data_IF_124311437489
#
_entry.id   IF_124311437489
#
_cell.length_a   1.000
_cell.length_b   1.000
_cell.length_c   1.000
_cell.angle_alpha   90.00
_cell.angle_beta   90.00
_cell.angle_gamma   90.00
#
_symmetry.space_group_name_H-M   'P 1'
#
loop_
_entity.id
_entity.type
_entity.pdbx_description
1 polymer ?
2 water ?
#
# COMPACT_ATOMS: atom_id res chain seq x y z
N UNK A 4 -7.55 -21.20 -12.38
CA UNK A 4 -7.65 -20.21 -11.31
C UNK A 4 -6.54 -19.16 -11.42
N UNK A 5 -5.29 -19.62 -11.29
CA UNK A 5 -4.13 -18.75 -11.38
C UNK A 5 -3.65 -18.71 -12.82
N UNK A 6 -3.65 -17.51 -13.41
CA UNK A 6 -3.12 -17.29 -14.75
C UNK A 6 -2.26 -16.03 -14.69
N UNK A 7 -0.98 -16.18 -15.02
CA UNK A 7 -0.07 -15.04 -14.99
C UNK A 7 -0.21 -14.25 -16.28
N UNK A 8 -0.37 -12.94 -16.13
CA UNK A 8 -0.38 -12.00 -17.25
C UNK A 8 1.06 -11.81 -17.71
N UNK A 9 1.42 -12.44 -18.82
CA UNK A 9 2.82 -12.45 -19.24
C UNK A 9 3.25 -11.22 -20.02
N UNK A 10 2.34 -10.44 -20.60
CA UNK A 10 2.81 -9.18 -21.18
C UNK A 10 3.17 -8.22 -20.05
N UNK A 11 2.39 -8.24 -18.98
CA UNK A 11 2.69 -7.45 -17.79
C UNK A 11 3.97 -7.93 -17.12
N UNK A 12 4.13 -9.25 -16.99
CA UNK A 12 5.36 -9.83 -16.44
C UNK A 12 6.57 -9.39 -17.23
N UNK A 13 6.50 -9.48 -18.56
CA UNK A 13 7.63 -9.11 -19.42
C UNK A 13 7.98 -7.63 -19.26
N UNK A 14 6.98 -6.75 -19.36
CA UNK A 14 7.26 -5.32 -19.29
C UNK A 14 7.86 -4.92 -17.94
N UNK A 15 7.35 -5.51 -16.86
CA UNK A 15 7.79 -5.11 -15.53
C UNK A 15 9.16 -5.71 -15.20
N UNK A 16 9.37 -6.96 -15.58
CA UNK A 16 10.69 -7.58 -15.38
C UNK A 16 11.75 -6.87 -16.20
N UNK A 17 11.44 -6.50 -17.45
CA UNK A 17 12.42 -5.77 -18.25
C UNK A 17 12.64 -4.36 -17.70
N UNK A 18 11.59 -3.71 -17.19
CA UNK A 18 11.79 -2.42 -16.53
C UNK A 18 12.73 -2.54 -15.35
N UNK A 19 12.59 -3.61 -14.56
CA UNK A 19 13.49 -3.85 -13.43
C UNK A 19 14.91 -4.08 -13.88
N UNK A 20 15.10 -4.90 -14.92
CA UNK A 20 16.41 -5.10 -15.53
C UNK A 20 17.02 -3.76 -15.95
N UNK A 21 16.24 -2.94 -16.66
CA UNK A 21 16.76 -1.69 -17.17
C UNK A 21 17.18 -0.75 -16.05
N UNK A 22 16.44 -0.74 -14.94
CA UNK A 22 16.60 0.32 -13.95
C UNK A 22 17.54 -0.04 -12.80
N UNK A 23 17.71 -1.33 -12.47
CA UNK A 23 18.40 -1.62 -11.22
C UNK A 23 19.89 -1.23 -11.18
N UNK A 24 20.68 -1.30 -12.26
CA UNK A 24 22.11 -0.97 -12.11
C UNK A 24 22.35 0.47 -11.69
N UNK A 25 21.42 1.38 -11.96
CA UNK A 25 21.52 2.77 -11.51
C UNK A 25 20.79 3.04 -10.20
N UNK A 26 20.23 2.02 -9.55
CA UNK A 26 19.86 2.16 -8.14
C UNK A 26 21.06 2.67 -7.35
N UNK A 27 20.78 3.41 -6.28
CA UNK A 27 21.83 3.81 -5.35
C UNK A 27 22.68 2.60 -4.97
N UNK A 28 23.99 2.80 -4.92
CA UNK A 28 24.88 1.72 -4.61
C UNK A 28 25.30 0.87 -5.80
N UNK A 29 24.75 1.11 -6.99
CA UNK A 29 25.15 0.44 -8.22
C UNK A 29 25.22 -1.08 -8.08
N UNK A 30 24.11 -1.75 -7.76
CA UNK A 30 24.17 -3.22 -7.68
C UNK A 30 24.40 -3.80 -9.07
N UNK A 31 25.17 -4.88 -9.12
CA UNK A 31 25.45 -5.59 -10.35
C UNK A 31 24.47 -6.71 -10.65
N UNK A 32 23.66 -7.09 -9.67
CA UNK A 32 22.64 -8.11 -9.78
C UNK A 32 21.71 -7.95 -8.59
N UNK A 33 20.55 -8.60 -8.66
CA UNK A 33 19.54 -8.56 -7.61
C UNK A 33 19.23 -9.99 -7.20
N UNK A 34 19.01 -10.23 -5.90
CA UNK A 34 18.52 -11.52 -5.42
C UNK A 34 17.38 -11.29 -4.42
N UNK A 35 16.23 -11.92 -4.69
CA UNK A 35 15.05 -11.86 -3.82
C UNK A 35 14.65 -13.28 -3.47
N UNK A 36 14.43 -13.54 -2.17
CA UNK A 36 14.16 -14.90 -1.70
C UNK A 36 12.88 -14.85 -0.89
N UNK A 37 11.86 -15.59 -1.34
CA UNK A 37 10.61 -15.67 -0.62
C UNK A 37 10.55 -17.04 0.05
N UNK A 38 10.40 -17.05 1.36
CA UNK A 38 10.27 -18.32 2.04
C UNK A 38 8.82 -18.73 2.17
N UNK A 39 8.40 -19.13 3.37
CA UNK A 39 7.00 -19.46 3.56
C UNK A 39 6.17 -18.19 3.62
N UNK A 40 4.93 -18.28 3.13
CA UNK A 40 4.05 -17.13 3.16
C UNK A 40 3.78 -16.70 4.60
N UNK A 41 3.73 -15.40 4.80
CA UNK A 41 3.46 -14.80 6.11
C UNK A 41 2.30 -13.82 5.90
N UNK A 42 1.08 -14.31 6.07
CA UNK A 42 -0.09 -13.46 5.85
C UNK A 42 -0.17 -12.30 6.84
N UNK A 43 0.63 -12.34 7.90
CA UNK A 43 0.66 -11.25 8.88
C UNK A 43 1.55 -10.08 8.46
N UNK A 44 2.37 -10.24 7.43
CA UNK A 44 3.21 -9.15 6.91
C UNK A 44 3.14 -9.15 5.40
N UNK A 45 2.04 -8.64 4.83
CA UNK A 45 1.83 -8.72 3.38
C UNK A 45 2.61 -7.71 2.56
N UNK A 46 3.26 -6.72 3.19
CA UNK A 46 3.88 -5.62 2.47
C UNK A 46 5.40 -5.69 2.47
N UNK A 47 5.98 -6.88 2.67
CA UNK A 47 7.43 -7.01 2.51
C UNK A 47 7.80 -6.82 1.05
N UNK A 48 9.02 -6.30 0.82
CA UNK A 48 9.37 -5.89 -0.52
C UNK A 48 9.36 -7.07 -1.49
N UNK A 49 9.78 -8.24 -1.02
CA UNK A 49 9.84 -9.38 -1.91
C UNK A 49 8.44 -9.85 -2.29
N UNK A 50 7.51 -9.83 -1.32
CA UNK A 50 6.12 -10.14 -1.62
C UNK A 50 5.53 -9.13 -2.58
N UNK A 51 5.79 -7.84 -2.35
CA UNK A 51 5.32 -6.83 -3.29
C UNK A 51 5.87 -7.11 -4.68
N UNK A 52 7.17 -7.40 -4.77
CA UNK A 52 7.78 -7.70 -6.06
C UNK A 52 7.07 -8.85 -6.76
N UNK A 53 6.73 -9.92 -6.02
CA UNK A 53 5.99 -11.03 -6.62
C UNK A 53 4.64 -10.56 -7.12
N UNK A 54 3.93 -9.78 -6.32
CA UNK A 54 2.61 -9.31 -6.73
C UNK A 54 2.72 -8.46 -7.96
N UNK A 55 3.80 -7.66 -8.05
CA UNK A 55 4.02 -6.79 -9.20
C UNK A 55 4.40 -7.59 -10.44
N UNK A 56 5.37 -8.50 -10.32
CA UNK A 56 5.83 -9.22 -11.51
C UNK A 56 4.81 -10.25 -11.97
N UNK A 57 4.21 -10.97 -11.01
CA UNK A 57 3.47 -12.19 -11.28
C UNK A 57 1.98 -12.06 -11.03
N UNK A 58 1.55 -11.10 -10.20
CA UNK A 58 0.18 -11.02 -9.76
C UNK A 58 -0.14 -11.86 -8.55
N UNK A 59 0.82 -12.65 -8.07
CA UNK A 59 0.62 -13.61 -6.98
C UNK A 59 1.93 -13.75 -6.24
N UNK A 60 1.84 -14.07 -4.95
CA UNK A 60 3.01 -14.44 -4.19
C UNK A 60 3.35 -15.91 -4.48
N UNK A 61 4.63 -16.18 -4.80
CA UNK A 61 5.10 -17.54 -5.02
C UNK A 61 5.97 -17.94 -3.85
N UNK A 62 5.45 -18.66 -2.87
CA UNK A 62 6.28 -19.03 -1.72
C UNK A 62 7.43 -19.93 -2.14
N UNK A 63 8.45 -19.99 -1.27
CA UNK A 63 9.57 -20.91 -1.43
C UNK A 63 10.19 -20.78 -2.82
N UNK A 64 10.53 -19.54 -3.19
CA UNK A 64 10.94 -19.19 -4.53
C UNK A 64 12.04 -18.15 -4.47
N UNK A 65 13.06 -18.31 -5.30
CA UNK A 65 14.11 -17.33 -5.45
C UNK A 65 14.06 -16.73 -6.85
N UNK A 66 14.21 -15.42 -6.94
CA UNK A 66 14.31 -14.71 -8.21
C UNK A 66 15.58 -13.87 -8.16
N UNK A 67 16.46 -14.07 -9.13
CA UNK A 67 17.66 -13.25 -9.26
C UNK A 67 17.67 -12.60 -10.63
N UNK A 68 18.11 -11.34 -10.69
CA UNK A 68 18.03 -10.54 -11.91
C UNK A 68 19.43 -10.07 -12.28
N UNK A 69 19.74 -10.13 -13.57
CA UNK A 69 21.03 -9.73 -14.13
C UNK A 69 20.79 -8.92 -15.40
N UNK A 70 21.86 -8.30 -15.92
CA UNK A 70 21.75 -7.62 -17.21
C UNK A 70 21.23 -8.57 -18.29
N UNK A 71 21.75 -9.78 -18.34
CA UNK A 71 21.49 -10.66 -19.48
C UNK A 71 20.43 -11.71 -19.20
N UNK A 72 19.84 -11.73 -18.01
CA UNK A 72 18.85 -12.75 -17.72
C UNK A 72 18.35 -12.73 -16.30
N UNK A 73 17.58 -13.77 -16.00
CA UNK A 73 16.89 -13.88 -14.73
C UNK A 73 16.85 -15.37 -14.38
N UNK A 74 17.10 -15.70 -13.12
CA UNK A 74 17.00 -17.07 -12.63
C UNK A 74 15.85 -17.11 -11.65
N UNK A 75 14.94 -18.05 -11.85
CA UNK A 75 13.86 -18.34 -10.90
C UNK A 75 14.08 -19.76 -10.41
N UNK A 76 14.20 -19.92 -9.09
CA UNK A 76 14.27 -21.24 -8.46
C UNK A 76 12.92 -21.47 -7.79
N UNK A 77 12.18 -22.47 -8.25
CA UNK A 77 10.84 -22.68 -7.71
C UNK A 77 10.42 -24.12 -8.01
N UNK A 78 9.31 -24.52 -7.43
CA UNK A 78 8.91 -25.92 -7.48
C UNK A 78 8.40 -26.30 -8.86
N UNK A 79 8.30 -27.61 -9.10
CA UNK A 79 7.82 -28.09 -10.39
C UNK A 79 6.39 -27.62 -10.64
N UNK A 80 5.56 -27.58 -9.60
CA UNK A 80 4.18 -27.14 -9.76
C UNK A 80 4.09 -25.66 -10.10
N UNK A 81 4.91 -24.83 -9.46
CA UNK A 81 4.90 -23.41 -9.78
C UNK A 81 5.50 -23.15 -11.14
N UNK A 82 6.48 -23.96 -11.53
CA UNK A 82 7.07 -23.85 -12.86
C UNK A 82 6.02 -24.04 -13.95
N UNK A 83 4.99 -24.83 -13.68
CA UNK A 83 3.92 -25.05 -14.66
C UNK A 83 3.20 -23.74 -15.01
N UNK A 84 3.05 -22.82 -14.04
CA UNK A 84 2.40 -21.55 -14.34
C UNK A 84 3.28 -20.64 -15.19
N UNK A 85 4.59 -20.91 -15.23
CA UNK A 85 5.55 -20.02 -15.86
C UNK A 85 6.15 -20.54 -17.16
N UNK A 86 6.18 -21.86 -17.40
CA UNK A 86 7.08 -22.37 -18.42
C UNK A 86 6.70 -21.91 -19.82
N UNK A 87 5.40 -21.89 -20.14
CA UNK A 87 5.01 -21.49 -21.48
C UNK A 87 5.31 -20.02 -21.75
N UNK A 88 5.00 -19.14 -20.80
CA UNK A 88 5.24 -17.71 -21.02
C UNK A 88 6.71 -17.38 -21.06
N UNK A 89 7.50 -18.05 -20.22
CA UNK A 89 8.95 -17.86 -20.22
C UNK A 89 9.57 -18.33 -21.53
N UNK A 90 9.13 -19.47 -22.06
CA UNK A 90 9.68 -19.96 -23.31
C UNK A 90 9.37 -18.97 -24.44
N UNK A 91 8.16 -18.43 -24.45
CA UNK A 91 7.78 -17.45 -25.46
C UNK A 91 8.60 -16.17 -25.31
N UNK A 92 8.75 -15.67 -24.08
CA UNK A 92 9.58 -14.50 -23.85
C UNK A 92 11.02 -14.76 -24.26
N UNK A 93 11.56 -15.93 -23.90
CA UNK A 93 12.94 -16.26 -24.26
C UNK A 93 13.14 -16.26 -25.76
N UNK A 94 12.18 -16.79 -26.52
CA UNK A 94 12.34 -16.84 -27.96
C UNK A 94 12.42 -15.43 -28.53
N UNK A 95 11.61 -14.51 -28.01
CA UNK A 95 11.63 -13.14 -28.50
C UNK A 95 12.93 -12.44 -28.14
N UNK A 96 13.40 -12.62 -26.90
CA UNK A 96 14.56 -11.91 -26.38
C UNK A 96 15.82 -12.75 -26.47
N UNK A 97 15.94 -13.56 -27.54
CA UNK A 97 16.97 -14.59 -27.60
C UNK A 97 18.38 -14.01 -27.49
N UNK A 98 18.61 -12.81 -28.01
CA UNK A 98 19.94 -12.22 -28.00
C UNK A 98 20.05 -11.04 -27.03
N UNK A 99 19.24 -11.03 -25.97
CA UNK A 99 19.26 -9.90 -25.05
C UNK A 99 19.05 -10.35 -23.60
N UNK A 100 18.11 -11.26 -23.38
CA UNK A 100 17.66 -11.54 -22.03
C UNK A 100 17.10 -12.95 -21.98
N UNK A 101 17.60 -13.78 -21.07
CA UNK A 101 17.23 -15.18 -21.00
C UNK A 101 16.79 -15.52 -19.59
N UNK A 102 15.55 -15.98 -19.45
CA UNK A 102 15.03 -16.43 -18.16
C UNK A 102 15.27 -17.92 -18.04
N UNK A 103 15.84 -18.34 -16.93
CA UNK A 103 16.04 -19.76 -16.64
C UNK A 103 15.18 -20.16 -15.45
N UNK A 104 14.38 -21.21 -15.61
CA UNK A 104 13.61 -21.79 -14.52
C UNK A 104 14.40 -22.98 -14.00
N UNK A 105 14.94 -22.86 -12.80
CA UNK A 105 15.58 -23.98 -12.11
C UNK A 105 14.55 -24.63 -11.18
N UNK A 106 14.26 -25.90 -11.37
CA UNK A 106 13.24 -26.56 -10.58
C UNK A 106 13.83 -26.96 -9.23
N UNK A 107 13.24 -26.49 -8.14
CA UNK A 107 13.67 -26.87 -6.81
C UNK A 107 13.19 -28.29 -6.48
N UNK A 108 13.68 -28.81 -5.36
CA UNK A 108 13.23 -30.12 -4.92
C UNK A 108 13.34 -30.20 -3.41
N UNK A 109 12.46 -31.02 -2.82
CA UNK A 109 12.60 -31.38 -1.41
C UNK A 109 13.75 -32.34 -1.16
N UNK A 110 14.30 -32.95 -2.20
CA UNK A 110 15.44 -33.85 -2.04
C UNK A 110 16.62 -33.10 -1.44
N UNK A 111 17.16 -33.54 -0.30
CA UNK A 111 18.26 -32.78 0.32
C UNK A 111 19.49 -32.72 -0.57
N UNK A 112 20.16 -31.55 -0.56
CA UNK A 112 21.31 -31.29 -1.39
C UNK A 112 20.99 -30.65 -2.72
N UNK A 113 19.75 -30.77 -3.18
CA UNK A 113 19.40 -30.30 -4.51
C UNK A 113 19.36 -28.78 -4.55
N UNK A 114 18.54 -28.16 -3.70
CA UNK A 114 18.45 -26.70 -3.67
C UNK A 114 19.78 -26.08 -3.26
N UNK A 115 20.48 -26.71 -2.30
CA UNK A 115 21.78 -26.18 -1.88
C UNK A 115 22.71 -25.96 -3.07
N UNK A 116 22.77 -26.95 -3.97
CA UNK A 116 23.64 -26.84 -5.12
C UNK A 116 23.18 -25.72 -6.04
N UNK A 117 21.86 -25.60 -6.23
CA UNK A 117 21.32 -24.49 -7.02
C UNK A 117 21.73 -23.15 -6.41
N UNK A 118 21.62 -23.03 -5.08
CA UNK A 118 22.04 -21.79 -4.43
C UNK A 118 23.52 -21.52 -4.64
N UNK A 119 24.34 -22.58 -4.57
CA UNK A 119 25.78 -22.42 -4.82
C UNK A 119 26.03 -22.00 -6.26
N UNK A 120 25.37 -22.67 -7.22
CA UNK A 120 25.41 -22.26 -8.62
C UNK A 120 25.04 -20.79 -8.78
N UNK A 121 23.96 -20.36 -8.12
CA UNK A 121 23.51 -18.99 -8.27
C UNK A 121 24.53 -18.00 -7.71
N UNK A 122 25.13 -18.33 -6.56
CA UNK A 122 26.19 -17.49 -6.00
C UNK A 122 27.34 -17.33 -7.00
N UNK A 123 27.66 -18.38 -7.77
CA UNK A 123 28.70 -18.24 -8.79
C UNK A 123 28.32 -17.18 -9.83
N UNK A 124 27.07 -17.21 -10.29
CA UNK A 124 26.64 -16.19 -11.24
C UNK A 124 26.64 -14.79 -10.62
N UNK A 125 26.22 -14.69 -9.35
CA UNK A 125 26.16 -13.38 -8.69
C UNK A 125 27.54 -12.76 -8.56
N UNK A 126 28.53 -13.55 -8.12
CA UNK A 126 29.86 -12.99 -7.92
C UNK A 126 30.52 -12.65 -9.25
N UNK A 127 30.19 -13.38 -10.30
CA UNK A 127 30.69 -13.02 -11.64
C UNK A 127 30.15 -11.67 -12.07
N UNK A 128 28.89 -11.39 -11.73
CA UNK A 128 28.28 -10.11 -12.07
C UNK A 128 28.98 -8.95 -11.37
N UNK A 129 29.36 -9.13 -10.11
CA UNK A 129 29.96 -8.06 -9.35
C UNK A 129 29.80 -8.25 -7.86
N UNK A 130 30.46 -7.38 -7.11
CA UNK A 130 30.48 -7.53 -5.66
C UNK A 130 29.27 -6.90 -4.99
N UNK A 131 28.66 -5.89 -5.61
CA UNK A 131 27.47 -5.26 -5.06
C UNK A 131 26.24 -6.02 -5.52
N UNK A 132 25.46 -6.51 -4.56
CA UNK A 132 24.26 -7.32 -4.82
C UNK A 132 23.06 -6.60 -4.20
N UNK A 133 22.04 -6.36 -5.02
CA UNK A 133 20.84 -5.69 -4.53
C UNK A 133 19.95 -6.68 -3.82
N UNK A 134 19.52 -6.32 -2.61
CA UNK A 134 18.77 -7.21 -1.74
C UNK A 134 17.63 -6.43 -1.08
N UNK A 135 16.57 -7.15 -0.71
CA UNK A 135 15.53 -6.60 0.18
C UNK A 135 15.99 -6.87 1.61
N UNK A 136 16.78 -5.94 2.15
CA UNK A 136 17.59 -6.26 3.33
C UNK A 136 16.74 -6.39 4.59
N UNK A 137 15.55 -5.80 4.61
CA UNK A 137 14.72 -5.82 5.81
C UNK A 137 13.68 -6.93 5.83
N UNK A 138 13.56 -7.69 4.74
CA UNK A 138 12.54 -8.74 4.68
C UNK A 138 12.91 -9.93 5.56
N UNK A 139 11.89 -10.63 6.04
CA UNK A 139 12.10 -11.81 6.86
C UNK A 139 11.06 -12.86 6.52
N UNK A 140 11.54 -14.07 6.22
CA UNK A 140 10.66 -15.22 5.96
C UNK A 140 11.20 -16.44 6.71
N UNK A 141 10.31 -17.40 6.95
CA UNK A 141 10.65 -18.65 7.61
C UNK A 141 10.75 -19.78 6.60
N UNK A 142 11.22 -20.92 7.08
CA UNK A 142 11.15 -22.13 6.29
C UNK A 142 12.53 -22.65 5.91
N UNK A 143 12.56 -23.94 5.56
CA UNK A 143 13.80 -24.63 5.23
C UNK A 143 14.50 -23.99 4.03
N UNK A 144 13.73 -23.57 3.03
CA UNK A 144 14.29 -23.07 1.78
C UNK A 144 15.11 -21.80 2.01
N UNK A 145 14.49 -20.78 2.61
CA UNK A 145 15.23 -19.54 2.84
C UNK A 145 16.33 -19.74 3.87
N UNK A 146 16.13 -20.63 4.84
CA UNK A 146 17.17 -20.84 5.85
C UNK A 146 18.41 -21.49 5.24
N UNK A 147 18.21 -22.43 4.32
CA UNK A 147 19.36 -22.98 3.59
C UNK A 147 20.03 -21.89 2.75
N UNK A 148 19.22 -21.04 2.08
CA UNK A 148 19.78 -19.95 1.28
C UNK A 148 20.65 -19.01 2.14
N UNK A 149 20.15 -18.60 3.31
CA UNK A 149 20.90 -17.66 4.13
C UNK A 149 22.28 -18.21 4.48
N UNK A 150 22.40 -19.52 4.71
CA UNK A 150 23.71 -20.08 4.98
C UNK A 150 24.67 -19.91 3.81
N UNK A 151 24.18 -20.13 2.59
CA UNK A 151 25.00 -19.96 1.41
C UNK A 151 25.40 -18.49 1.25
N UNK A 152 24.42 -17.60 1.42
CA UNK A 152 24.68 -16.17 1.22
C UNK A 152 25.69 -15.66 2.23
N UNK A 153 25.49 -15.98 3.52
CA UNK A 153 26.36 -15.47 4.57
C UNK A 153 27.82 -15.78 4.26
N UNK A 154 28.09 -17.01 3.84
CA UNK A 154 29.45 -17.40 3.47
C UNK A 154 29.94 -16.67 2.23
N UNK A 155 29.11 -16.55 1.19
CA UNK A 155 29.57 -15.84 0.00
C UNK A 155 29.97 -14.41 0.34
N UNK A 156 29.29 -13.79 1.30
CA UNK A 156 29.78 -12.53 1.84
C UNK A 156 31.13 -12.72 2.57
N UNK A 157 31.35 -13.91 3.16
CA UNK A 157 32.61 -14.19 3.85
C UNK A 157 33.67 -14.82 2.96
N UNK A 158 33.26 -15.66 2.00
CA UNK A 158 34.23 -16.25 1.07
C UNK A 158 34.68 -15.21 0.04
N UNK A 159 33.73 -14.58 -0.64
CA UNK A 159 34.03 -13.49 -1.56
C UNK A 159 33.72 -12.17 -0.86
N UNK A 160 33.93 -11.06 -1.56
CA UNK A 160 33.81 -9.75 -0.93
C UNK A 160 32.51 -9.02 -1.18
N UNK A 161 31.40 -9.73 -1.17
CA UNK A 161 30.11 -9.19 -1.61
C UNK A 161 29.52 -8.24 -0.57
N UNK A 162 29.02 -7.09 -1.04
CA UNK A 162 28.30 -6.17 -0.19
C UNK A 162 26.83 -6.16 -0.62
N UNK A 163 25.95 -6.52 0.31
CA UNK A 163 24.53 -6.38 0.07
C UNK A 163 24.10 -4.93 0.07
N UNK A 164 23.23 -4.59 -0.87
CA UNK A 164 22.83 -3.21 -1.09
C UNK A 164 21.31 -3.17 -1.01
N UNK A 165 20.76 -2.40 -0.07
CA UNK A 165 19.30 -2.35 0.01
C UNK A 165 18.74 -1.61 -1.20
N UNK A 166 17.63 -2.12 -1.75
CA UNK A 166 17.11 -1.53 -2.98
C UNK A 166 15.71 -0.97 -2.76
N UNK A 167 15.36 -0.60 -1.51
CA UNK A 167 14.01 -0.10 -1.26
C UNK A 167 13.69 1.15 -2.08
N UNK A 168 14.61 2.13 -2.11
CA UNK A 168 14.30 3.35 -2.84
C UNK A 168 14.15 3.05 -4.32
N UNK A 169 15.02 2.19 -4.86
CA UNK A 169 14.95 1.86 -6.27
C UNK A 169 13.64 1.17 -6.64
N UNK A 170 13.24 0.19 -5.83
CA UNK A 170 11.98 -0.48 -6.11
C UNK A 170 10.80 0.47 -6.01
N UNK A 171 10.82 1.35 -4.99
CA UNK A 171 9.72 2.30 -4.84
C UNK A 171 9.55 3.17 -6.09
N UNK A 172 10.66 3.69 -6.63
CA UNK A 172 10.60 4.49 -7.85
C UNK A 172 10.12 3.65 -9.03
N UNK A 173 10.57 2.40 -9.12
CA UNK A 173 10.19 1.55 -10.24
C UNK A 173 8.69 1.25 -10.22
N UNK A 174 8.12 1.05 -9.02
CA UNK A 174 6.71 0.64 -8.83
C UNK A 174 5.74 1.80 -8.87
N UNK A 175 6.22 3.05 -8.80
CA UNK A 175 5.36 4.17 -8.46
C UNK A 175 4.22 4.35 -9.47
N UNK A 176 4.56 4.42 -10.75
CA UNK A 176 3.59 4.75 -11.77
C UNK A 176 2.71 3.54 -12.03
N UNK A 177 1.39 3.76 -12.02
CA UNK A 177 0.42 2.69 -12.14
C UNK A 177 -0.02 2.61 -13.60
N UNK A 178 0.00 1.40 -14.16
CA UNK A 178 -0.42 1.26 -15.55
C UNK A 178 -1.94 1.20 -15.60
N UNK A 179 -2.48 1.01 -16.80
CA UNK A 179 -3.93 1.05 -16.99
C UNK A 179 -4.64 0.04 -16.09
N UNK A 180 -4.12 -1.19 -16.06
CA UNK A 180 -4.75 -2.25 -15.29
C UNK A 180 -4.69 -1.94 -13.81
N UNK A 181 -3.53 -1.48 -13.33
CA UNK A 181 -3.38 -1.18 -11.92
C UNK A 181 -4.32 -0.06 -11.50
N UNK A 182 -4.46 0.96 -12.35
CA UNK A 182 -5.37 2.05 -12.00
C UNK A 182 -6.81 1.52 -11.85
N UNK A 183 -7.20 0.55 -12.68
CA UNK A 183 -8.53 -0.05 -12.55
C UNK A 183 -8.65 -0.78 -11.22
N UNK A 184 -7.65 -1.57 -10.85
CA UNK A 184 -7.74 -2.27 -9.56
C UNK A 184 -7.81 -1.28 -8.40
N UNK A 185 -7.07 -0.17 -8.49
CA UNK A 185 -7.15 0.85 -7.45
C UNK A 185 -8.54 1.49 -7.38
N UNK A 186 -9.22 1.65 -8.52
CA UNK A 186 -10.57 2.18 -8.46
C UNK A 186 -11.54 1.17 -7.86
N UNK A 187 -11.38 -0.12 -8.18
CA UNK A 187 -12.23 -1.14 -7.57
C UNK A 187 -12.02 -1.13 -6.06
N UNK A 188 -10.75 -1.18 -5.65
CA UNK A 188 -10.42 -1.15 -4.23
C UNK A 188 -11.03 0.05 -3.53
N UNK A 189 -10.88 1.23 -4.14
CA UNK A 189 -11.39 2.46 -3.54
C UNK A 189 -12.89 2.43 -3.40
N UNK A 190 -13.60 1.90 -4.40
CA UNK A 190 -15.04 1.80 -4.27
C UNK A 190 -15.40 0.81 -3.16
N UNK A 191 -14.60 -0.25 -3.01
CA UNK A 191 -14.77 -1.11 -1.84
C UNK A 191 -14.59 -0.35 -0.54
N UNK A 192 -13.55 0.48 -0.44
CA UNK A 192 -13.37 1.28 0.77
C UNK A 192 -14.59 2.15 1.04
N UNK A 193 -15.12 2.80 0.00
CA UNK A 193 -16.36 3.56 0.11
C UNK A 193 -17.49 2.74 0.74
N UNK A 194 -17.67 1.50 0.26
CA UNK A 194 -18.80 0.70 0.74
C UNK A 194 -18.66 0.38 2.22
N UNK A 195 -17.45 0.07 2.65
CA UNK A 195 -17.23 -0.25 4.06
C UNK A 195 -17.27 0.99 4.93
N UNK A 196 -16.82 2.15 4.43
CA UNK A 196 -17.03 3.38 5.21
C UNK A 196 -18.52 3.66 5.39
N UNK A 197 -19.32 3.41 4.35
CA UNK A 197 -20.76 3.56 4.50
C UNK A 197 -21.31 2.64 5.58
N UNK A 198 -20.89 1.36 5.58
CA UNK A 198 -21.33 0.42 6.58
C UNK A 198 -20.91 0.87 7.96
N UNK A 199 -19.69 1.39 8.05
CA UNK A 199 -19.15 1.87 9.31
C UNK A 199 -20.01 3.02 9.84
N UNK A 200 -20.31 3.99 8.98
CA UNK A 200 -21.12 5.11 9.43
C UNK A 200 -22.47 4.64 9.98
N UNK A 201 -23.14 3.74 9.24
CA UNK A 201 -24.45 3.27 9.69
C UNK A 201 -24.38 2.59 11.05
N UNK A 202 -23.35 1.78 11.27
CA UNK A 202 -23.18 1.09 12.55
C UNK A 202 -22.85 2.07 13.67
N UNK A 203 -21.97 3.03 13.37
CA UNK A 203 -21.63 4.04 14.35
C UNK A 203 -22.86 4.81 14.80
N UNK A 204 -23.61 5.35 13.84
CA UNK A 204 -24.78 6.17 14.18
C UNK A 204 -25.76 5.38 15.02
N UNK A 205 -25.94 4.10 14.69
CA UNK A 205 -26.87 3.28 15.46
C UNK A 205 -26.38 3.10 16.90
N UNK A 206 -25.09 2.76 17.06
CA UNK A 206 -24.54 2.58 18.40
C UNK A 206 -24.65 3.85 19.23
N UNK A 207 -24.46 5.02 18.61
CA UNK A 207 -24.56 6.28 19.34
C UNK A 207 -26.02 6.54 19.71
N UNK A 208 -26.90 6.40 18.72
CA UNK A 208 -28.32 6.63 18.92
C UNK A 208 -28.87 5.72 20.03
N UNK A 209 -28.40 4.48 20.10
CA UNK A 209 -28.90 3.50 21.04
C UNK A 209 -28.12 3.45 22.34
N UNK A 210 -27.11 4.31 22.51
CA UNK A 210 -26.39 4.46 23.78
C UNK A 210 -25.85 3.12 24.29
N UNK A 211 -25.52 2.21 23.37
CA UNK A 211 -25.05 0.90 23.76
C UNK A 211 -23.66 1.00 24.40
N UNK A 212 -23.36 0.05 25.27
CA UNK A 212 -22.05 -0.05 25.90
C UNK A 212 -21.13 -0.82 24.96
N UNK A 213 -20.17 -0.12 24.37
CA UNK A 213 -19.31 -0.71 23.35
C UNK A 213 -18.07 0.15 23.23
N UNK A 214 -16.93 -0.49 23.03
CA UNK A 214 -15.66 0.18 22.79
C UNK A 214 -15.48 0.45 21.30
N UNK A 215 -14.59 1.41 21.02
CA UNK A 215 -14.20 1.69 19.64
C UNK A 215 -13.71 0.43 18.93
N UNK A 216 -12.93 -0.39 19.63
CA UNK A 216 -12.32 -1.56 18.99
C UNK A 216 -13.35 -2.64 18.71
N UNK A 217 -14.34 -2.80 19.58
CA UNK A 217 -15.42 -3.75 19.30
C UNK A 217 -16.23 -3.32 18.08
N UNK A 218 -16.54 -2.03 17.99
CA UNK A 218 -17.27 -1.52 16.85
C UNK A 218 -16.49 -1.70 15.55
N UNK A 219 -15.19 -1.39 15.55
CA UNK A 219 -14.44 -1.55 14.30
C UNK A 219 -14.29 -3.02 13.96
N UNK A 220 -14.23 -3.89 14.98
CA UNK A 220 -14.16 -5.31 14.70
C UNK A 220 -15.44 -5.78 14.02
N UNK A 221 -16.60 -5.24 14.46
CA UNK A 221 -17.86 -5.62 13.83
C UNK A 221 -17.83 -5.33 12.33
N UNK A 222 -17.41 -4.11 11.97
CA UNK A 222 -17.28 -3.73 10.57
C UNK A 222 -16.28 -4.62 9.86
N UNK A 223 -15.12 -4.86 10.48
CA UNK A 223 -14.06 -5.66 9.88
C UNK A 223 -14.57 -7.04 9.46
N UNK A 224 -15.40 -7.67 10.28
CA UNK A 224 -15.85 -9.01 9.96
C UNK A 224 -16.91 -9.04 8.86
N UNK A 225 -17.45 -7.87 8.49
CA UNK A 225 -18.43 -7.83 7.41
C UNK A 225 -17.84 -8.28 6.07
N UNK A 226 -16.52 -8.16 5.88
CA UNK A 226 -15.91 -8.53 4.60
C UNK A 226 -15.98 -10.02 4.37
N UNK A 227 -16.23 -10.82 5.39
CA UNK A 227 -16.29 -12.25 5.14
C UNK A 227 -17.68 -12.74 4.76
N UNK A 228 -18.64 -11.83 4.62
CA UNK A 228 -19.98 -12.15 4.14
C UNK A 228 -19.90 -12.19 2.62
N UNK A 229 -19.53 -13.36 2.08
CA UNK A 229 -19.29 -13.49 0.64
C UNK A 229 -20.52 -13.14 -0.18
N UNK A 230 -21.71 -13.44 0.33
CA UNK A 230 -22.92 -13.16 -0.45
C UNK A 230 -23.21 -11.66 -0.51
N UNK A 231 -22.84 -10.92 0.52
CA UNK A 231 -22.85 -9.47 0.45
C UNK A 231 -21.84 -8.98 -0.58
N UNK A 232 -20.64 -9.56 -0.59
CA UNK A 232 -19.62 -9.13 -1.55
C UNK A 232 -20.06 -9.41 -2.98
N UNK A 233 -20.70 -10.55 -3.22
CA UNK A 233 -21.16 -10.88 -4.57
C UNK A 233 -22.07 -9.79 -5.12
N UNK A 234 -22.90 -9.21 -4.26
CA UNK A 234 -23.86 -8.21 -4.71
C UNK A 234 -23.22 -6.86 -5.01
N UNK A 235 -21.94 -6.71 -4.72
CA UNK A 235 -21.22 -5.51 -5.12
C UNK A 235 -20.82 -5.52 -6.58
N UNK A 236 -20.92 -6.68 -7.25
CA UNK A 236 -20.39 -6.78 -8.60
C UNK A 236 -20.95 -5.73 -9.56
N UNK A 237 -22.24 -5.36 -9.54
CA UNK A 237 -22.70 -4.32 -10.47
C UNK A 237 -22.01 -2.98 -10.28
N UNK A 238 -21.59 -2.66 -9.06
CA UNK A 238 -20.86 -1.41 -8.88
C UNK A 238 -19.40 -1.58 -9.29
N UNK A 239 -18.85 -2.79 -9.12
CA UNK A 239 -17.41 -2.98 -9.19
C UNK A 239 -16.92 -3.59 -10.50
N UNK A 240 -17.69 -4.49 -11.11
CA UNK A 240 -17.25 -5.09 -12.37
C UNK A 240 -17.00 -4.05 -13.46
N UNK A 241 -17.80 -2.98 -13.62
CA UNK A 241 -17.46 -1.99 -14.65
C UNK A 241 -16.18 -1.21 -14.37
N UNK A 242 -15.69 -1.21 -13.13
CA UNK A 242 -14.42 -0.58 -12.81
C UNK A 242 -13.23 -1.50 -13.01
N UNK A 243 -13.45 -2.80 -13.20
CA UNK A 243 -12.37 -3.72 -13.47
C UNK A 243 -11.85 -3.51 -14.90
N UNK A 244 -10.66 -4.00 -15.21
CA UNK A 244 -10.15 -3.86 -16.58
C UNK A 244 -11.05 -4.54 -17.60
N UNK A 245 -10.84 -4.15 -18.86
CA UNK A 245 -11.55 -4.78 -19.97
C UNK A 245 -11.32 -6.29 -19.97
N UNK A 246 -12.41 -7.04 -20.11
CA UNK A 246 -12.35 -8.49 -20.10
C UNK A 246 -12.31 -9.13 -18.73
N UNK A 247 -12.35 -8.33 -17.65
CA UNK A 247 -12.32 -8.84 -16.28
C UNK A 247 -13.61 -8.49 -15.56
N UNK A 248 -14.02 -9.40 -14.67
CA UNK A 248 -15.15 -9.21 -13.78
C UNK A 248 -14.66 -9.11 -12.33
N UNK A 249 -15.49 -8.55 -11.46
CA UNK A 249 -15.17 -8.52 -10.04
C UNK A 249 -15.12 -9.93 -9.49
N UNK A 250 -14.06 -10.24 -8.73
CA UNK A 250 -13.87 -11.54 -8.12
C UNK A 250 -13.78 -11.34 -6.61
N UNK A 251 -14.77 -11.86 -5.87
CA UNK A 251 -14.83 -11.64 -4.42
C UNK A 251 -13.60 -12.19 -3.72
N UNK A 252 -12.96 -13.20 -4.30
CA UNK A 252 -11.81 -13.85 -3.68
C UNK A 252 -10.57 -12.98 -3.63
N UNK A 253 -10.54 -11.87 -4.36
CA UNK A 253 -9.39 -10.98 -4.36
C UNK A 253 -9.62 -9.69 -3.59
N UNK A 254 -10.72 -9.58 -2.84
CA UNK A 254 -10.97 -8.42 -1.99
C UNK A 254 -10.57 -8.76 -0.56
N UNK A 255 -9.84 -7.85 0.09
CA UNK A 255 -9.41 -8.04 1.48
C UNK A 255 -9.25 -6.67 2.14
N UNK A 256 -9.00 -6.67 3.44
CA UNK A 256 -8.62 -5.43 4.11
C UNK A 256 -7.15 -5.10 3.87
N UNK A 257 -6.85 -3.80 3.73
CA UNK A 257 -5.46 -3.37 3.74
C UNK A 257 -4.89 -3.29 5.14
N UNK A 258 -5.77 -3.09 6.12
CA UNK A 258 -5.43 -3.00 7.54
C UNK A 258 -6.76 -3.13 8.28
N UNK A 259 -6.66 -3.38 9.59
CA UNK A 259 -7.87 -3.46 10.40
C UNK A 259 -8.50 -2.07 10.53
N UNK A 260 -9.80 -1.92 10.30
CA UNK A 260 -10.44 -0.61 10.39
C UNK A 260 -10.20 0.05 11.74
N UNK A 261 -10.07 1.38 11.72
CA UNK A 261 -9.70 2.15 12.89
C UNK A 261 -10.87 3.07 13.23
N UNK A 262 -11.37 2.98 14.46
CA UNK A 262 -12.31 3.93 15.03
C UNK A 262 -11.69 4.50 16.31
N UNK A 263 -11.73 5.82 16.44
CA UNK A 263 -11.29 6.52 17.66
C UNK A 263 -12.33 7.59 17.96
N UNK A 264 -13.11 7.41 19.02
CA UNK A 264 -14.15 8.36 19.36
C UNK A 264 -13.76 9.33 20.46
N UNK A 265 -12.55 9.25 21.01
CA UNK A 265 -12.15 10.15 22.06
C UNK A 265 -12.42 9.64 23.47
N UNK A 266 -11.90 10.36 24.49
CA UNK A 266 -11.27 11.68 24.37
C UNK A 266 -9.80 11.66 23.90
N UNK A 267 -9.16 10.49 23.84
CA UNK A 267 -7.79 10.40 23.36
C UNK A 267 -7.76 9.84 21.94
N UNK A 268 -7.04 10.51 21.05
CA UNK A 268 -6.93 10.09 19.67
C UNK A 268 -5.46 9.93 19.30
N UNK A 269 -5.21 9.13 18.28
CA UNK A 269 -3.85 8.79 17.88
C UNK A 269 -3.82 8.77 16.36
N UNK A 270 -3.10 9.71 15.76
CA UNK A 270 -3.00 9.84 14.31
C UNK A 270 -1.68 9.34 13.76
N UNK A 271 -0.82 8.78 14.60
CA UNK A 271 0.43 8.21 14.13
C UNK A 271 0.17 7.01 13.22
N UNK A 272 1.14 6.75 12.34
CA UNK A 272 1.04 5.65 11.38
C UNK A 272 0.72 4.34 12.08
N UNK A 273 1.27 4.13 13.27
CA UNK A 273 1.07 2.89 14.02
C UNK A 273 -0.30 2.80 14.70
N UNK A 274 -1.10 3.86 14.66
CA UNK A 274 -2.31 3.93 15.47
C UNK A 274 -3.31 2.85 15.06
N UNK A 275 -4.05 2.36 16.06
CA UNK A 275 -5.15 1.42 15.90
C UNK A 275 -6.40 1.97 16.60
N UNK A 276 -7.48 1.19 16.55
CA UNK A 276 -8.70 1.58 17.25
C UNK A 276 -8.42 1.76 18.74
N UNK A 277 -9.11 2.72 19.33
CA UNK A 277 -9.03 2.89 20.77
C UNK A 277 -9.68 1.71 21.48
N UNK A 278 -9.24 1.45 22.70
CA UNK A 278 -9.79 0.38 23.54
C UNK A 278 -10.88 0.88 24.49
N UNK A 279 -11.21 2.17 24.44
CA UNK A 279 -12.11 2.79 25.40
C UNK A 279 -13.52 2.89 24.84
N UNK A 280 -14.47 3.17 25.73
CA UNK A 280 -15.89 3.26 25.37
C UNK A 280 -16.13 4.22 24.21
N UNK A 281 -17.04 3.83 23.33
CA UNK A 281 -17.49 4.71 22.26
C UNK A 281 -18.07 5.98 22.87
N UNK A 282 -17.51 7.13 22.52
CA UNK A 282 -17.96 8.41 23.06
C UNK A 282 -18.84 9.07 22.02
N UNK A 283 -20.14 9.04 22.24
CA UNK A 283 -21.10 9.54 21.27
C UNK A 283 -21.33 11.03 21.35
N UNK A 284 -20.26 11.80 21.23
CA UNK A 284 -20.31 13.26 21.28
C UNK A 284 -19.10 13.80 20.53
N UNK A 285 -19.25 15.01 19.99
CA UNK A 285 -18.10 15.69 19.41
C UNK A 285 -17.59 14.99 18.16
N UNK A 286 -16.27 14.78 18.07
CA UNK A 286 -15.66 14.19 16.88
C UNK A 286 -15.36 12.70 17.05
N UNK A 287 -15.68 11.91 16.03
CA UNK A 287 -15.36 10.50 15.97
C UNK A 287 -14.62 10.22 14.67
N UNK A 288 -13.45 9.59 14.77
CA UNK A 288 -12.60 9.34 13.62
C UNK A 288 -12.78 7.89 13.15
N UNK A 289 -12.87 7.72 11.84
CA UNK A 289 -12.97 6.39 11.27
C UNK A 289 -12.07 6.28 10.05
N UNK A 290 -11.44 5.11 9.90
CA UNK A 290 -10.55 4.87 8.76
C UNK A 290 -10.73 3.43 8.29
N UNK A 291 -10.82 3.24 6.98
CA UNK A 291 -10.73 1.87 6.54
C UNK A 291 -10.08 1.87 5.16
N UNK A 292 -9.49 0.73 4.85
CA UNK A 292 -8.73 0.62 3.61
C UNK A 292 -8.82 -0.79 3.08
N UNK A 293 -9.04 -0.94 1.79
CA UNK A 293 -9.33 -2.20 1.14
C UNK A 293 -8.20 -2.52 0.18
N UNK A 294 -7.99 -3.81 -0.10
CA UNK A 294 -7.14 -4.24 -1.19
C UNK A 294 -8.00 -4.98 -2.20
N UNK A 295 -7.80 -4.68 -3.48
CA UNK A 295 -8.37 -5.51 -4.54
C UNK A 295 -7.25 -5.95 -5.46
N UNK A 296 -7.12 -7.26 -5.63
CA UNK A 296 -5.98 -7.86 -6.34
C UNK A 296 -4.68 -7.20 -5.91
N UNK A 297 -4.55 -7.02 -4.60
CA UNK A 297 -3.38 -6.53 -3.84
C UNK A 297 -3.20 -5.02 -3.94
N UNK A 298 -4.06 -4.28 -4.65
CA UNK A 298 -3.92 -2.83 -4.75
C UNK A 298 -4.69 -2.14 -3.62
N UNK A 299 -3.97 -1.39 -2.79
CA UNK A 299 -4.52 -0.73 -1.61
C UNK A 299 -5.20 0.59 -1.92
N UNK A 300 -6.24 0.88 -1.14
CA UNK A 300 -6.90 2.18 -1.08
C UNK A 300 -7.14 2.53 0.39
N UNK A 301 -7.52 3.78 0.63
CA UNK A 301 -7.66 4.28 1.99
C UNK A 301 -8.73 5.36 1.98
N UNK A 302 -9.54 5.41 3.05
CA UNK A 302 -10.50 6.48 3.25
C UNK A 302 -10.59 6.74 4.74
N UNK A 303 -10.60 8.01 5.13
CA UNK A 303 -10.80 8.39 6.53
C UNK A 303 -11.85 9.48 6.57
N UNK A 304 -12.74 9.39 7.54
CA UNK A 304 -13.78 10.41 7.70
C UNK A 304 -13.84 10.80 9.17
N UNK A 305 -14.33 12.00 9.42
CA UNK A 305 -14.67 12.45 10.76
C UNK A 305 -16.19 12.56 10.83
N UNK A 306 -16.79 11.99 11.87
CA UNK A 306 -18.21 12.14 12.10
C UNK A 306 -18.41 13.05 13.30
N UNK A 307 -19.38 13.94 13.20
CA UNK A 307 -19.65 14.95 14.23
C UNK A 307 -20.98 14.67 14.88
N UNK A 308 -20.98 14.55 16.22
CA UNK A 308 -22.20 14.32 17.00
C UNK A 308 -22.42 15.55 17.85
N UNK A 309 -23.49 16.30 17.57
CA UNK A 309 -23.78 17.55 18.27
C UNK A 309 -22.52 18.41 18.42
N UNK A 310 -21.81 18.65 17.32
CA UNK A 310 -20.52 19.35 17.42
C UNK A 310 -20.65 20.78 17.91
N UNK A 311 -19.60 21.26 18.58
CA UNK A 311 -19.52 22.68 18.90
C UNK A 311 -19.21 23.51 17.64
N UNK A 312 -19.38 24.83 17.76
CA UNK A 312 -19.10 25.71 16.62
C UNK A 312 -17.64 25.64 16.21
N UNK A 313 -16.73 25.51 17.18
CA UNK A 313 -15.33 25.41 16.79
C UNK A 313 -15.05 24.11 16.05
N UNK A 314 -15.74 23.03 16.42
CA UNK A 314 -15.57 21.77 15.70
C UNK A 314 -16.05 21.89 14.26
N UNK A 315 -17.22 22.51 14.05
CA UNK A 315 -17.73 22.59 12.68
C UNK A 315 -16.89 23.55 11.84
N UNK A 316 -16.43 24.64 12.44
CA UNK A 316 -15.59 25.57 11.70
C UNK A 316 -14.28 24.90 11.28
N UNK A 317 -13.68 24.12 12.19
CA UNK A 317 -12.43 23.48 11.85
C UNK A 317 -12.62 22.30 10.91
N UNK A 318 -13.78 21.62 10.99
CA UNK A 318 -14.04 20.60 9.98
C UNK A 318 -14.24 21.23 8.60
N UNK A 319 -14.93 22.38 8.55
CA UNK A 319 -15.07 23.08 7.28
C UNK A 319 -13.70 23.43 6.71
N UNK A 320 -12.80 23.92 7.56
CA UNK A 320 -11.44 24.23 7.13
C UNK A 320 -10.72 22.98 6.64
N UNK A 321 -10.84 21.87 7.37
CA UNK A 321 -10.18 20.63 6.97
C UNK A 321 -10.55 20.24 5.54
N UNK A 322 -11.84 20.40 5.18
CA UNK A 322 -12.26 20.13 3.80
C UNK A 322 -11.56 21.04 2.82
N UNK A 323 -11.47 22.34 3.13
CA UNK A 323 -10.82 23.30 2.25
C UNK A 323 -9.33 22.99 2.10
N UNK A 324 -8.71 22.53 3.19
CA UNK A 324 -7.28 22.18 3.13
C UNK A 324 -7.05 20.96 2.23
N UNK A 325 -7.88 19.93 2.38
CA UNK A 325 -7.73 18.78 1.50
C UNK A 325 -7.90 19.18 0.05
N UNK A 326 -8.88 20.03 -0.22
CA UNK A 326 -9.09 20.50 -1.59
C UNK A 326 -7.87 21.26 -2.10
N UNK A 327 -7.26 22.10 -1.26
CA UNK A 327 -6.04 22.79 -1.65
C UNK A 327 -4.94 21.81 -2.00
N UNK A 328 -4.78 20.75 -1.21
CA UNK A 328 -3.77 19.74 -1.51
C UNK A 328 -4.10 19.02 -2.81
N UNK A 329 -5.34 18.53 -2.94
CA UNK A 329 -5.67 17.66 -4.06
C UNK A 329 -5.66 18.42 -5.37
N UNK A 330 -6.28 19.60 -5.40
CA UNK A 330 -6.50 20.26 -6.67
C UNK A 330 -5.56 21.44 -6.91
N UNK A 331 -4.69 21.77 -5.97
CA UNK A 331 -3.68 22.79 -6.22
C UNK A 331 -2.24 22.30 -6.06
N UNK A 332 -1.93 21.53 -5.02
CA UNK A 332 -0.53 21.20 -4.75
C UNK A 332 -0.08 19.89 -5.39
N UNK A 333 -0.99 18.97 -5.65
CA UNK A 333 -0.64 17.66 -6.21
C UNK A 333 -0.37 17.83 -7.70
N UNK A 334 0.87 18.13 -8.07
CA UNK A 334 1.23 18.46 -9.43
C UNK A 334 2.43 17.65 -9.88
N UNK A 335 2.44 17.30 -11.18
CA UNK A 335 3.56 16.54 -11.73
C UNK A 335 4.84 17.32 -11.55
N UNK A 336 5.87 16.64 -11.01
CA UNK A 336 7.11 17.29 -10.70
C UNK A 336 7.22 17.78 -9.27
N UNK A 337 6.11 17.89 -8.55
CA UNK A 337 6.17 18.40 -7.18
C UNK A 337 6.85 17.39 -6.27
N UNK A 338 7.62 17.93 -5.27
CA UNK A 338 8.20 17.08 -4.24
C UNK A 338 7.24 16.90 -3.08
N UNK A 339 7.39 15.82 -2.30
CA UNK A 339 6.66 15.72 -1.04
C UNK A 339 6.75 16.98 -0.18
N UNK A 340 7.96 17.55 -0.11
CA UNK A 340 8.18 18.75 0.70
C UNK A 340 7.35 19.92 0.22
N UNK A 341 7.29 20.14 -1.11
CA UNK A 341 6.47 21.23 -1.61
C UNK A 341 5.00 21.02 -1.28
N UNK A 342 4.53 19.78 -1.38
CA UNK A 342 3.13 19.49 -1.06
C UNK A 342 2.87 19.71 0.43
N UNK A 343 3.68 19.08 1.28
CA UNK A 343 3.46 19.25 2.72
C UNK A 343 3.60 20.72 3.12
N UNK A 344 4.64 21.41 2.64
CA UNK A 344 4.81 22.81 3.02
C UNK A 344 3.66 23.68 2.52
N UNK A 345 3.09 23.36 1.35
CA UNK A 345 1.92 24.09 0.90
C UNK A 345 0.72 23.93 1.83
N UNK A 346 0.53 22.73 2.37
CA UNK A 346 -0.49 22.52 3.39
C UNK A 346 -0.20 23.35 4.64
N UNK A 347 1.05 23.36 5.09
CA UNK A 347 1.41 24.16 6.26
C UNK A 347 1.13 25.62 6.00
N UNK A 348 1.45 26.11 4.79
CA UNK A 348 1.16 27.50 4.44
C UNK A 348 -0.32 27.80 4.58
N UNK A 349 -1.17 26.90 4.06
CA UNK A 349 -2.60 27.15 4.06
C UNK A 349 -3.15 27.19 5.49
N UNK A 350 -2.63 26.34 6.38
CA UNK A 350 -3.07 26.36 7.77
C UNK A 350 -2.63 27.64 8.45
N UNK A 351 -1.38 28.05 8.23
CA UNK A 351 -0.87 29.26 8.86
C UNK A 351 -1.68 30.46 8.42
N UNK A 352 -2.12 30.46 7.16
CA UNK A 352 -2.91 31.56 6.64
C UNK A 352 -4.26 31.64 7.32
N UNK A 353 -4.98 30.52 7.39
CA UNK A 353 -6.38 30.52 7.76
C UNK A 353 -6.64 30.09 9.20
N UNK A 354 -5.83 29.19 9.76
CA UNK A 354 -6.15 28.54 11.04
C UNK A 354 -4.87 28.26 11.82
N UNK A 355 -4.16 29.31 12.25
CA UNK A 355 -2.91 29.08 12.97
C UNK A 355 -3.10 28.34 14.29
N UNK A 356 -4.30 28.38 14.87
CA UNK A 356 -4.56 27.57 16.06
C UNK A 356 -4.45 26.07 15.78
N UNK A 357 -4.45 25.66 14.52
CA UNK A 357 -4.33 24.26 14.10
C UNK A 357 -2.92 23.89 13.64
N UNK A 358 -1.98 24.83 13.61
CA UNK A 358 -0.64 24.53 13.09
C UNK A 358 0.06 23.48 13.95
N UNK A 359 -0.06 23.57 15.27
CA UNK A 359 0.70 22.70 16.16
C UNK A 359 0.19 21.27 16.12
N UNK A 360 -1.13 21.12 15.98
CA UNK A 360 -1.75 19.81 16.02
C UNK A 360 -1.76 19.06 14.72
N UNK A 361 -1.32 19.71 13.65
CA UNK A 361 -1.31 19.09 12.33
C UNK A 361 -0.35 17.91 12.29
N UNK A 362 -0.80 16.82 11.65
CA UNK A 362 0.05 15.69 11.32
C UNK A 362 1.31 16.18 10.60
N UNK A 363 2.44 15.53 10.85
CA UNK A 363 3.68 15.94 10.20
C UNK A 363 3.84 15.37 8.79
N UNK A 364 2.80 14.78 8.23
CA UNK A 364 2.80 14.39 6.83
C UNK A 364 1.36 14.44 6.35
N UNK A 365 1.18 14.50 5.04
CA UNK A 365 -0.19 14.44 4.51
C UNK A 365 -0.41 13.18 3.68
N UNK A 366 0.27 12.11 4.03
CA UNK A 366 -0.03 10.84 3.42
C UNK A 366 1.16 10.25 2.70
N UNK A 367 0.91 9.38 1.74
CA UNK A 367 2.03 8.76 1.04
C UNK A 367 1.57 8.26 -0.32
N UNK A 368 2.56 7.94 -1.16
CA UNK A 368 2.30 7.04 -2.28
C UNK A 368 1.71 5.73 -1.76
N UNK A 369 0.79 5.15 -2.54
CA UNK A 369 0.09 3.94 -2.16
C UNK A 369 -0.07 3.07 -3.42
N UNK A 370 -0.13 1.76 -3.21
CA UNK A 370 -0.34 0.84 -4.33
C UNK A 370 -0.36 -0.59 -3.83
N UNK A 371 0.56 -1.43 -4.34
CA UNK A 371 0.74 -2.75 -3.76
C UNK A 371 1.21 -2.65 -2.31
N UNK A 372 1.97 -1.61 -1.99
CA UNK A 372 2.36 -1.30 -0.62
C UNK A 372 1.37 -0.27 -0.08
N UNK A 373 0.80 -0.53 1.09
CA UNK A 373 -0.18 0.40 1.65
C UNK A 373 0.42 1.77 1.90
N UNK A 374 1.61 1.80 2.50
CA UNK A 374 2.33 3.05 2.77
C UNK A 374 3.76 2.91 2.28
N UNK A 375 4.10 3.66 1.24
CA UNK A 375 5.47 3.69 0.72
C UNK A 375 6.25 4.71 1.54
N UNK A 376 7.06 4.21 2.47
CA UNK A 376 7.84 5.06 3.36
C UNK A 376 8.93 5.84 2.63
N UNK A 377 9.24 5.46 1.40
CA UNK A 377 10.16 6.21 0.54
C UNK A 377 9.50 7.40 -0.13
N UNK A 378 8.18 7.56 0.02
CA UNK A 378 7.46 8.64 -0.65
C UNK A 378 6.34 9.09 0.29
N UNK A 379 6.73 9.52 1.51
CA UNK A 379 5.82 10.12 2.46
C UNK A 379 5.73 11.62 2.18
N UNK A 380 4.52 12.18 2.29
CA UNK A 380 4.32 13.59 1.96
C UNK A 380 4.61 14.42 3.21
N UNK A 381 5.91 14.60 3.48
CA UNK A 381 6.35 15.36 4.64
C UNK A 381 7.40 16.38 4.20
N UNK A 382 7.89 17.17 5.16
CA UNK A 382 8.86 18.22 4.85
C UNK A 382 10.24 17.66 4.50
N UNK A 383 10.54 16.44 4.93
CA UNK A 383 11.90 15.93 4.80
C UNK A 383 12.23 15.48 3.39
N UNK A 384 11.25 14.95 2.66
CA UNK A 384 11.53 14.32 1.37
C UNK A 384 11.48 15.38 0.28
N UNK A 385 12.65 15.80 -0.21
CA UNK A 385 12.77 16.69 -1.36
C UNK A 385 13.38 15.95 -2.56
N UNK A 386 13.41 14.62 -2.52
CA UNK A 386 14.12 13.82 -3.51
C UNK A 386 13.21 12.88 -4.32
N UNK A 387 11.90 12.94 -4.11
CA UNK A 387 10.95 12.26 -4.98
C UNK A 387 10.12 13.33 -5.69
N UNK A 388 9.53 12.92 -6.82
CA UNK A 388 8.76 13.82 -7.66
C UNK A 388 7.47 13.12 -8.06
N UNK A 389 6.35 13.83 -7.94
CA UNK A 389 5.07 13.30 -8.40
C UNK A 389 5.12 13.07 -9.90
N UNK A 390 4.58 11.93 -10.33
CA UNK A 390 4.51 11.63 -11.76
C UNK A 390 3.06 11.30 -12.11
N UNK A 391 2.69 11.56 -13.36
CA UNK A 391 1.42 11.06 -13.87
C UNK A 391 1.36 9.54 -13.67
N UNK A 392 0.22 9.06 -13.18
CA UNK A 392 0.02 7.66 -12.87
C UNK A 392 0.30 7.27 -11.44
N UNK A 393 0.86 8.17 -10.65
CA UNK A 393 0.99 7.90 -9.23
C UNK A 393 -0.36 7.90 -8.55
N UNK A 394 -0.49 7.06 -7.53
CA UNK A 394 -1.70 7.02 -6.70
C UNK A 394 -1.30 7.35 -5.28
N UNK A 395 -2.04 8.27 -4.65
CA UNK A 395 -1.72 8.70 -3.29
C UNK A 395 -2.85 8.40 -2.32
N UNK A 396 -2.43 8.10 -1.08
CA UNK A 396 -3.27 8.22 0.11
C UNK A 396 -3.04 9.64 0.63
N UNK A 397 -4.00 10.53 0.41
CA UNK A 397 -3.91 11.90 0.94
C UNK A 397 -4.66 11.88 2.26
N UNK A 398 -3.91 11.91 3.37
CA UNK A 398 -4.49 11.69 4.70
C UNK A 398 -3.98 12.81 5.60
N UNK A 399 -4.89 13.55 6.18
CA UNK A 399 -4.47 14.63 7.05
C UNK A 399 -5.27 14.65 8.33
N UNK A 400 -4.63 15.16 9.36
CA UNK A 400 -5.22 15.07 10.68
C UNK A 400 -4.74 16.20 11.55
N UNK A 401 -5.58 16.53 12.54
CA UNK A 401 -5.23 17.48 13.59
C UNK A 401 -5.53 16.81 14.91
N UNK A 402 -4.58 16.82 15.84
CA UNK A 402 -4.79 16.14 17.11
C UNK A 402 -4.64 17.14 18.26
N UNK A 403 -5.09 16.71 19.44
CA UNK A 403 -4.87 17.47 20.67
C UNK A 403 -5.53 18.85 20.61
N UNK A 404 -6.75 18.87 20.11
CA UNK A 404 -7.58 20.06 20.12
C UNK A 404 -8.55 19.99 21.30
N UNK A 405 -8.97 21.17 21.78
CA UNK A 405 -10.01 21.26 22.78
C UNK A 405 -10.93 22.41 22.42
N UNK A 406 -12.23 22.20 22.61
CA UNK A 406 -13.15 23.33 22.50
C UNK A 406 -12.80 24.39 23.53
N UNK A 407 -12.74 25.65 23.09
CA UNK A 407 -12.24 26.69 23.99
C UNK A 407 -13.18 26.98 25.16
N UNK A 408 -14.45 26.64 25.05
CA UNK A 408 -15.41 26.94 26.12
C UNK A 408 -15.76 25.73 26.97
N UNK A 409 -15.98 24.56 26.36
CA UNK A 409 -16.30 23.37 27.12
C UNK A 409 -15.07 22.56 27.51
N UNK A 410 -13.91 22.82 26.91
CA UNK A 410 -12.73 22.02 27.15
C UNK A 410 -12.77 20.64 26.54
N UNK A 411 -13.82 20.29 25.80
CA UNK A 411 -13.96 18.95 25.24
C UNK A 411 -12.84 18.63 24.26
N UNK A 412 -12.19 17.49 24.46
CA UNK A 412 -11.12 17.05 23.57
C UNK A 412 -11.69 16.56 22.24
N UNK A 413 -11.02 16.92 21.14
CA UNK A 413 -11.41 16.38 19.85
C UNK A 413 -10.21 16.32 18.92
N UNK A 414 -10.45 15.76 17.74
CA UNK A 414 -9.43 15.57 16.73
C UNK A 414 -10.17 15.52 15.41
N UNK A 415 -9.43 15.72 14.33
CA UNK A 415 -10.03 15.74 13.01
C UNK A 415 -9.16 14.93 12.06
N UNK A 416 -9.80 14.17 11.18
CA UNK A 416 -9.00 13.42 10.23
C UNK A 416 -9.81 13.16 8.97
N UNK A 417 -9.17 13.36 7.81
CA UNK A 417 -9.82 13.12 6.53
C UNK A 417 -8.81 12.48 5.61
N UNK A 418 -9.20 11.42 4.90
CA UNK A 418 -8.30 10.81 3.93
C UNK A 418 -9.09 10.35 2.71
N UNK A 419 -8.45 10.45 1.54
CA UNK A 419 -9.02 9.95 0.31
C UNK A 419 -7.91 9.40 -0.58
N UNK A 420 -8.29 8.50 -1.47
CA UNK A 420 -7.36 7.93 -2.45
C UNK A 420 -7.43 8.75 -3.73
N UNK A 421 -6.28 9.22 -4.21
CA UNK A 421 -6.21 10.14 -5.33
C UNK A 421 -5.26 9.57 -6.39
N UNK A 422 -5.74 9.49 -7.62
CA UNK A 422 -4.99 8.99 -8.75
C UNK A 422 -4.58 10.15 -9.64
N UNK A 423 -3.29 10.25 -9.96
CA UNK A 423 -2.84 11.19 -10.98
C UNK A 423 -3.12 10.59 -12.34
N UNK A 424 -3.91 11.29 -13.16
CA UNK A 424 -4.16 10.92 -14.55
C UNK A 424 -3.72 12.05 -15.48
N UNK A 425 -3.78 11.75 -16.78
CA UNK A 425 -3.44 12.80 -17.75
C UNK A 425 -4.41 13.98 -17.63
N UNK A 426 -5.65 13.72 -17.20
CA UNK A 426 -6.62 14.77 -16.95
C UNK A 426 -6.49 15.44 -15.62
N UNK A 427 -5.49 15.06 -14.83
CA UNK A 427 -5.27 15.64 -13.53
C UNK A 427 -5.59 14.66 -12.43
N UNK A 428 -5.56 15.14 -11.19
CA UNK A 428 -5.87 14.26 -10.06
C UNK A 428 -7.33 13.84 -10.11
N UNK A 429 -7.59 12.59 -9.76
CA UNK A 429 -8.93 12.04 -9.75
C UNK A 429 -9.13 11.37 -8.41
N UNK A 430 -10.14 11.81 -7.65
CA UNK A 430 -10.41 11.22 -6.33
C UNK A 430 -11.16 9.91 -6.54
N UNK A 431 -10.60 8.81 -6.06
CA UNK A 431 -11.19 7.50 -6.30
C UNK A 431 -12.21 7.09 -5.24
N UNK A 432 -12.09 7.62 -4.02
CA UNK A 432 -13.00 7.33 -2.91
C UNK A 432 -14.02 8.48 -2.87
N UNK A 433 -15.28 8.15 -3.14
CA UNK A 433 -16.32 9.15 -3.33
C UNK A 433 -17.39 9.10 -2.24
N UNK A 434 -17.17 8.34 -1.16
CA UNK A 434 -18.08 8.41 -0.03
C UNK A 434 -18.14 9.85 0.49
N UNK A 435 -19.33 10.30 0.87
CA UNK A 435 -19.52 11.70 1.23
C UNK A 435 -18.57 12.15 2.35
N UNK A 436 -18.20 13.43 2.27
CA UNK A 436 -17.53 14.11 3.36
C UNK A 436 -18.19 15.46 3.61
N UNK A 437 -19.35 15.70 3.03
CA UNK A 437 -20.05 16.95 3.27
C UNK A 437 -20.44 17.01 4.73
N UNK A 438 -20.20 18.16 5.39
CA UNK A 438 -20.47 18.26 6.82
C UNK A 438 -21.92 17.89 7.14
N UNK A 439 -22.86 18.32 6.31
CA UNK A 439 -24.27 18.04 6.56
C UNK A 439 -24.57 16.55 6.57
N UNK A 440 -23.71 15.72 6.00
CA UNK A 440 -23.96 14.29 5.89
C UNK A 440 -23.09 13.45 6.80
N UNK A 441 -22.11 14.04 7.47
CA UNK A 441 -21.32 13.34 8.48
C UNK A 441 -21.64 13.87 9.89
N UNK A 442 -22.65 14.72 10.00
CA UNK A 442 -23.08 15.31 11.26
C UNK A 442 -24.39 14.68 11.70
N UNK A 443 -24.47 14.31 12.96
CA UNK A 443 -25.64 13.66 13.52
C UNK A 443 -25.96 14.31 14.85
N UNK A 444 -27.25 14.40 15.16
CA UNK A 444 -27.72 15.17 16.31
C UNK A 444 -28.64 14.31 17.16
N UNK A 445 -28.44 14.36 18.47
CA UNK A 445 -29.24 13.56 19.39
C UNK A 445 -29.77 14.44 20.51
#
# INVERSE_FOLDING_TARGET
GSSEVIIDFSTFENRLLALRDRFPSFDGSPSSLVFILGSADEENPYQKTTILHNWLLGYEFPTTLIAVFKEGCVVITSAAKTRYLEEGVAQMNKKLENTFKIELWQSSKEPGHNLKLFEDLVERVREAGSAVGLATKDSYQGKFITEWKGVWDTAVEKHGLNGVDVSLGLSSLWAVKDEKEQAYLQVSSRGSDKFMNLLSDELVRAVDEEIKITDAKLSDNVENEIDKSRFLKKLSPELTPLCPKGEKFDVNYLDWAYSPIIQSGPKYDLRVSARSSETQLDGNGCILASCGIRYKNYCSNISRTFLIDPSDEMTDNYDFLLLLQEEIINNLLRVGATPKQIYDGAVNYINSKKPELSAGFTKNVGSLMGLEFRDSQFVLNNKNDYRKVENGDCFNISLGFNNLKDSKTGASYALQLADTVQLTSGGPKVLTNYTKSRSQISFYFNNEDDGTTKVKSEESK
#
